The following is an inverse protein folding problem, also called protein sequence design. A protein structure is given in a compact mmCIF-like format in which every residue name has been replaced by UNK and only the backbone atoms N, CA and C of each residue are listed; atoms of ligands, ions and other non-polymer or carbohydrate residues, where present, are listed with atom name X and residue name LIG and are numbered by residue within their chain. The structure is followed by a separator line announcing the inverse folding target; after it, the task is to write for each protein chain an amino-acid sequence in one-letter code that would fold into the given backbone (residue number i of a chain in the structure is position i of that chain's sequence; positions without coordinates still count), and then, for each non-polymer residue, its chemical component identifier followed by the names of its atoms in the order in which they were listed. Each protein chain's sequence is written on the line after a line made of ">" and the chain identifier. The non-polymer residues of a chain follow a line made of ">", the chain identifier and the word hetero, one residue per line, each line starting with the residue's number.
data_IF_725843386020
#
_entry.id   IF_725843386020
#
_cell.length_a   1.000
_cell.length_b   1.000
_cell.length_c   1.000
_cell.angle_alpha   90.00
_cell.angle_beta   90.00
_cell.angle_gamma   90.00
#
_symmetry.space_group_name_H-M   'P 1'
#
loop_
_entity.id
_entity.type
_entity.pdbx_description
1 polymer ?
#
# COMPACT_ATOMS: atom_id res chain seq x y z
N UNK A 1 33.09 -63.56 18.45
CA UNK A 1 33.57 -62.06 18.10
C UNK A 1 31.98 -61.56 17.89
N UNK A 2 31.54 -61.41 18.86
CA UNK A 2 29.65 -59.99 18.62
C UNK A 2 29.80 -59.25 20.11
N UNK A 3 29.95 -58.35 19.89
CA UNK A 3 30.65 -57.11 21.24
C UNK A 3 28.91 -56.68 21.35
N UNK A 4 28.21 -56.69 22.61
CA UNK A 4 27.28 -55.38 22.89
C UNK A 4 27.57 -54.74 23.84
N UNK A 5 27.18 -53.52 23.14
CA UNK A 5 28.01 -52.01 24.00
C UNK A 5 26.89 -52.14 25.42
N UNK A 6 27.62 -51.06 25.73
CA UNK A 6 26.83 -50.72 27.18
C UNK A 6 25.79 -49.62 26.77
N UNK A 7 24.24 -49.46 27.53
CA UNK A 7 23.91 -48.41 27.77
C UNK A 7 23.37 -47.88 29.29
N UNK A 8 23.68 -47.49 29.95
CA UNK A 8 23.18 -46.72 31.31
C UNK A 8 23.08 -45.59 31.06
N UNK A 9 22.04 -45.18 32.12
CA UNK A 9 21.78 -44.02 32.81
C UNK A 9 20.46 -43.25 32.19
N UNK A 10 19.29 -42.95 32.92
CA UNK A 10 19.26 -42.54 34.12
C UNK A 10 18.00 -42.93 34.37
N UNK A 11 17.28 -43.57 35.64
CA UNK A 11 15.86 -43.82 35.66
C UNK A 11 15.77 -42.98 37.20
N UNK A 12 15.36 -42.04 37.68
CA UNK A 12 15.36 -41.27 38.98
C UNK A 12 14.64 -40.01 38.88
N UNK A 13 12.62 -40.22 39.63
CA UNK A 13 12.34 -40.08 40.46
C UNK A 13 12.36 -38.68 41.19
N UNK A 14 10.85 -38.37 41.65
CA UNK A 14 10.74 -37.49 42.39
C UNK A 14 8.99 -37.50 42.52
N UNK A 15 8.24 -38.22 42.55
CA UNK A 15 7.08 -37.81 43.44
C UNK A 15 6.92 -36.98 44.86
N UNK A 16 6.73 -35.78 44.40
CA UNK A 16 6.55 -35.09 45.59
C UNK A 16 4.95 -34.27 45.61
N UNK A 17 4.05 -35.07 46.32
CA UNK A 17 2.81 -34.61 46.96
C UNK A 17 2.75 -33.25 47.29
N UNK A 18 2.41 -31.92 47.32
CA UNK A 18 2.21 -31.08 48.12
C UNK A 18 1.07 -30.96 47.72
N UNK A 19 -0.30 -30.23 48.99
CA UNK A 19 -1.30 -30.69 48.69
C UNK A 19 -0.99 -28.62 48.53
N UNK A 20 -1.39 -28.38 47.41
CA UNK A 20 -2.21 -26.59 47.25
C UNK A 20 -2.92 -26.57 46.90
N UNK A 21 -3.70 -25.69 47.46
CA UNK A 21 -5.47 -25.34 47.66
C UNK A 21 -5.75 -25.02 45.74
N UNK A 22 -6.98 -25.18 45.34
CA UNK A 22 -7.44 -25.43 44.47
C UNK A 22 -7.55 -24.17 43.59
N UNK A 23 -6.08 -23.73 42.12
CA UNK A 23 -6.30 -22.70 41.97
C UNK A 23 -7.82 -21.99 41.67
N UNK A 24 -7.96 -20.83 42.15
CA UNK A 24 -8.94 -19.96 41.98
C UNK A 24 -9.10 -20.06 40.50
N UNK A 25 -10.32 -19.66 39.94
CA UNK A 25 -10.91 -19.64 38.42
C UNK A 25 -10.05 -18.72 38.05
N UNK A 26 -8.86 -18.79 37.34
CA UNK A 26 -7.90 -17.61 36.65
C UNK A 26 -9.28 -16.88 35.94
N UNK A 27 -9.71 -16.19 35.87
CA UNK A 27 -10.61 -15.57 35.55
C UNK A 27 -10.33 -14.95 34.10
N UNK A 28 -10.55 -15.35 32.83
CA UNK A 28 -9.64 -15.61 31.96
C UNK A 28 -9.81 -13.43 31.57
N UNK A 29 -8.94 -13.03 31.67
CA UNK A 29 -8.75 -12.06 31.32
C UNK A 29 -9.41 -11.57 29.72
N UNK A 30 -10.45 -10.59 30.02
CA UNK A 30 -11.62 -10.03 29.37
C UNK A 30 -10.94 -9.59 27.94
N UNK A 31 -11.78 -10.33 26.47
CA UNK A 31 -10.85 -10.42 25.45
C UNK A 31 -11.14 -8.30 25.21
N UNK A 32 -9.91 -8.01 25.28
CA UNK A 32 -9.67 -6.81 25.20
C UNK A 32 -10.25 -5.84 24.12
N UNK A 33 -10.82 -4.73 25.07
CA UNK A 33 -11.79 -4.23 23.89
C UNK A 33 -11.35 -3.35 23.04
N UNK A 34 -12.02 -4.25 21.78
CA UNK A 34 -11.71 -3.43 20.42
C UNK A 34 -11.82 -1.97 20.21
N UNK A 35 -10.67 -1.47 19.50
CA UNK A 35 -10.93 -0.01 19.18
C UNK A 35 -11.96 0.15 18.26
N UNK A 36 -12.51 1.46 18.48
CA UNK A 36 -13.72 2.19 17.39
C UNK A 36 -13.52 1.98 15.70
N UNK A 37 -11.57 1.94 15.57
CA UNK A 37 -10.99 2.25 14.30
C UNK A 37 -10.95 0.50 14.17
N UNK A 38 -10.25 -0.49 14.75
CA UNK A 38 -10.07 -1.55 14.65
C UNK A 38 -11.96 -2.37 13.81
N UNK A 39 -12.58 -2.22 14.63
CA UNK A 39 -13.74 -2.58 13.94
C UNK A 39 -14.52 -2.47 13.08
N UNK A 40 -14.37 -0.52 12.58
CA UNK A 40 -14.68 -0.25 11.22
C UNK A 40 -13.77 -0.54 10.43
N UNK A 41 -12.48 -0.66 10.55
CA UNK A 41 -11.81 -1.20 9.44
C UNK A 41 -11.78 -2.39 9.24
N UNK A 42 -11.55 -3.24 9.62
CA UNK A 42 -12.08 -4.81 9.63
C UNK A 42 -13.53 -5.20 8.88
N UNK A 43 -14.64 -4.05 9.45
CA UNK A 43 -15.64 -4.40 8.71
C UNK A 43 -15.75 -4.07 7.81
N UNK A 44 -15.30 -2.83 7.03
CA UNK A 44 -14.87 -2.34 5.63
C UNK A 44 -13.81 -3.38 4.73
N UNK A 45 -12.86 -3.64 5.12
CA UNK A 45 -12.05 -4.74 4.56
C UNK A 45 -12.60 -6.40 4.07
N UNK A 46 -13.57 -6.66 5.18
CA UNK A 46 -14.80 -7.61 5.01
C UNK A 46 -15.31 -7.70 3.83
N UNK A 47 -16.33 -6.07 3.78
CA UNK A 47 -17.04 -6.25 2.52
C UNK A 47 -16.21 -6.00 1.73
N UNK A 48 -14.99 -5.30 0.86
CA UNK A 48 -14.29 -5.21 -0.05
C UNK A 48 -13.64 -6.76 -0.17
N UNK A 49 -13.35 -7.43 0.61
CA UNK A 49 -13.25 -8.97 0.16
C UNK A 49 -14.62 -9.96 -0.30
N UNK A 50 -15.88 -9.25 0.50
CA UNK A 50 -17.34 -9.88 -0.19
C UNK A 50 -17.28 -10.02 -1.35
N UNK A 51 -16.85 -8.26 -1.58
CA UNK A 51 -17.65 -7.82 -2.59
C UNK A 51 -16.44 -8.33 -4.21
N UNK A 52 -15.13 -8.91 -3.56
CA UNK A 52 -14.69 -9.27 -4.64
C UNK A 52 -15.06 -10.70 -5.07
N UNK A 53 -16.19 -11.23 -4.80
CA UNK A 53 -16.82 -12.36 -4.90
C UNK A 53 -17.86 -12.26 -6.33
N UNK A 54 -18.37 -10.64 -6.07
CA UNK A 54 -19.38 -10.43 -7.31
C UNK A 54 -18.50 -9.59 -8.42
N UNK A 55 -17.38 -8.94 -8.34
CA UNK A 55 -16.60 -8.54 -8.66
C UNK A 55 -15.68 -8.45 -8.39
N UNK A 56 -14.74 -9.03 -9.60
CA UNK A 56 -13.38 -9.57 -9.65
C UNK A 56 -12.21 -8.46 -9.02
N UNK A 57 -11.23 -8.64 -7.87
CA UNK A 57 -10.26 -7.76 -7.50
C UNK A 57 -9.13 -7.46 -8.62
N UNK A 58 -9.23 -7.77 -10.08
CA UNK A 58 -9.14 -7.05 -11.14
C UNK A 58 -10.20 -6.10 -11.80
N UNK A 59 -11.53 -5.74 -11.56
CA UNK A 59 -12.20 -4.88 -12.29
C UNK A 59 -12.25 -3.80 -11.84
N UNK A 60 -12.16 -2.23 -12.30
CA UNK A 60 -12.20 -0.94 -12.19
C UNK A 60 -13.10 -0.77 -10.90
N UNK A 61 -14.17 -0.86 -10.57
CA UNK A 61 -15.57 -1.25 -9.51
C UNK A 61 -14.66 -1.68 -8.36
N UNK A 62 -13.88 -2.55 -8.20
CA UNK A 62 -12.75 -3.13 -7.10
C UNK A 62 -12.41 -2.27 -6.47
N UNK A 63 -11.08 -2.32 -8.01
CA UNK A 63 -9.76 -0.87 -7.38
C UNK A 63 -10.70 0.41 -6.64
N UNK A 64 -11.44 0.84 -7.48
CA UNK A 64 -11.86 1.93 -7.34
C UNK A 64 -12.56 2.11 -5.58
N UNK A 65 -13.61 0.93 -4.74
CA UNK A 65 -13.69 0.94 -4.46
C UNK A 65 -12.40 0.89 -2.97
N UNK A 66 -11.01 -0.05 -3.31
CA UNK A 66 -9.98 0.37 -2.43
C UNK A 66 -9.07 1.57 -2.09
N UNK A 67 -9.30 2.52 -3.02
CA UNK A 67 -9.00 3.61 -3.16
C UNK A 67 -10.01 4.49 -2.39
N UNK A 68 -11.14 3.82 -2.89
CA UNK A 68 -12.31 4.91 -1.43
C UNK A 68 -11.81 4.46 -0.09
N UNK A 69 -11.63 3.14 0.11
CA UNK A 69 -11.13 3.03 1.51
C UNK A 69 -10.15 3.78 1.93
N UNK A 70 -9.15 3.59 1.20
CA UNK A 70 -7.70 4.38 1.75
C UNK A 70 -7.79 5.73 2.00
N UNK A 71 -8.39 6.17 1.15
CA UNK A 71 -8.89 7.69 0.88
C UNK A 71 -9.44 8.40 2.35
N UNK A 72 -10.87 7.32 2.66
CA UNK A 72 -11.35 7.41 4.41
C UNK A 72 -10.72 7.30 5.86
N UNK A 73 -9.80 5.99 5.15
CA UNK A 73 -8.82 5.53 6.13
C UNK A 73 -7.71 6.81 6.90
N UNK A 74 -7.72 7.75 5.49
CA UNK A 74 -6.35 8.65 5.46
C UNK A 74 -6.98 9.98 6.41
N UNK A 75 -8.51 10.33 6.16
CA UNK A 75 -8.91 11.13 6.63
C UNK A 75 -9.50 10.69 8.34
N UNK A 76 -9.76 9.75 8.56
CA UNK A 76 -10.13 9.52 10.09
C UNK A 76 -8.84 9.80 10.60
N UNK A 77 -7.34 9.50 9.63
CA UNK A 77 -6.17 9.35 10.55
C UNK A 77 -6.03 10.96 11.17
N UNK A 78 -6.35 11.94 10.08
CA UNK A 78 -6.01 13.67 9.75
C UNK A 78 -7.07 13.74 11.26
N UNK A 79 -7.86 13.37 11.32
CA UNK A 79 -9.56 13.35 12.32
C UNK A 79 -8.86 12.99 13.63
N UNK A 80 -8.11 12.18 13.90
CA UNK A 80 -7.74 11.57 15.01
C UNK A 80 -6.63 12.33 15.51
N UNK A 81 -5.95 12.80 14.64
CA UNK A 81 -4.72 13.34 14.88
C UNK A 81 -4.81 15.00 15.05
N UNK A 82 -5.92 15.50 15.19
CA UNK A 82 -6.49 16.66 15.27
C UNK A 82 -6.41 16.85 16.96
N UNK A 83 -7.00 15.48 17.43
CA UNK A 83 -8.21 15.65 18.61
C UNK A 83 -6.44 14.91 20.18
N UNK A 84 -5.88 14.20 18.95
CA UNK A 84 -4.82 13.38 20.21
C UNK A 84 -3.79 14.14 20.37
N UNK A 85 -2.73 14.08 21.44
CA UNK A 85 -1.58 14.20 22.10
C UNK A 85 -0.82 13.20 22.18
N UNK A 86 -0.96 12.00 21.45
CA UNK A 86 -0.88 11.11 22.10
C UNK A 86 0.80 10.24 21.37
N UNK A 87 1.16 11.43 20.18
CA UNK A 87 2.38 10.71 19.28
C UNK A 87 3.58 11.48 19.94
N UNK A 88 4.00 10.82 21.34
CA UNK A 88 4.98 11.47 21.63
C UNK A 88 6.26 11.17 21.21
N UNK A 89 6.66 10.83 20.14
CA UNK A 89 7.83 10.42 19.85
C UNK A 89 8.26 11.43 18.01
N UNK A 90 8.88 12.57 18.46
CA UNK A 90 9.61 13.05 17.11
C UNK A 90 10.02 12.29 15.72
N UNK A 91 10.85 11.37 16.40
CA UNK A 91 11.51 10.05 15.59
C UNK A 91 10.58 8.97 14.30
N UNK A 92 9.26 8.98 15.31
CA UNK A 92 8.26 8.44 14.55
C UNK A 92 7.62 9.24 13.55
N UNK A 93 7.35 10.76 13.98
CA UNK A 93 6.84 11.69 13.19
C UNK A 93 7.33 11.52 12.21
N UNK A 94 8.60 11.93 12.10
CA UNK A 94 9.42 12.38 10.85
C UNK A 94 9.19 10.71 9.82
N UNK A 95 10.17 9.76 10.73
CA UNK A 95 9.31 8.58 9.47
C UNK A 95 8.15 7.90 8.86
N UNK A 96 7.39 8.32 9.83
CA UNK A 96 5.76 8.50 9.35
C UNK A 96 5.63 9.83 8.33
N UNK A 97 6.30 10.77 8.09
CA UNK A 97 6.10 12.08 6.91
C UNK A 97 7.35 11.81 5.91
N UNK A 98 8.16 10.74 6.27
CA UNK A 98 8.86 9.89 4.80
C UNK A 98 7.67 9.28 4.21
N UNK A 99 7.23 8.20 4.98
CA UNK A 99 6.93 7.24 4.56
C UNK A 99 5.18 7.78 4.16
N UNK A 100 4.76 8.85 4.30
CA UNK A 100 4.11 9.78 3.39
C UNK A 100 4.22 10.55 2.21
N UNK A 101 5.62 10.73 1.85
CA UNK A 101 6.20 11.06 0.72
C UNK A 101 6.17 9.66 -0.31
N UNK A 102 6.75 8.52 0.50
CA UNK A 102 6.88 7.69 -0.74
C UNK A 102 5.35 7.08 -0.80
N UNK A 103 4.39 7.31 -0.55
CA UNK A 103 2.66 6.82 -1.02
C UNK A 103 2.40 8.47 -2.25
N UNK A 104 3.22 9.43 -1.61
CA UNK A 104 2.79 10.33 -2.61
C UNK A 104 3.59 10.52 -3.72
N UNK A 105 4.77 10.29 -4.07
CA UNK A 105 5.26 9.61 -5.23
C UNK A 105 4.72 8.35 -5.82
N UNK A 106 4.22 7.51 -5.19
CA UNK A 106 3.22 6.63 -5.26
C UNK A 106 2.03 6.68 -6.43
N UNK A 107 1.24 7.40 -5.86
CA UNK A 107 0.51 8.61 -6.11
C UNK A 107 1.16 9.43 -8.15
N UNK A 108 1.98 9.80 -8.09
CA UNK A 108 2.27 10.87 -9.11
C UNK A 108 2.66 9.40 -10.09
N UNK A 109 3.59 8.62 -9.59
CA UNK A 109 3.35 7.51 -10.66
C UNK A 109 2.72 6.61 -11.13
N UNK A 110 1.44 6.35 -10.35
CA UNK A 110 0.67 5.99 -10.62
C UNK A 110 -0.27 6.96 -12.06
N UNK A 111 -0.48 8.19 -11.59
CA UNK A 111 -1.06 9.32 -12.50
C UNK A 111 -0.52 9.32 -13.97
N UNK A 112 0.92 9.28 -13.70
CA UNK A 112 1.59 8.93 -15.46
C UNK A 112 1.33 7.83 -15.90
N UNK A 113 0.95 6.59 -15.49
CA UNK A 113 0.42 5.45 -15.86
C UNK A 113 -1.04 5.99 -16.46
N UNK A 114 -2.04 6.49 -15.95
CA UNK A 114 -2.85 6.69 -16.44
C UNK A 114 -3.10 7.78 -17.59
N UNK A 115 -1.92 8.33 -17.66
CA UNK A 115 -2.17 9.61 -19.17
C UNK A 115 -1.57 8.68 -20.14
N UNK A 116 -0.52 7.51 -19.43
CA UNK A 116 0.02 6.69 -20.60
C UNK A 116 -1.76 5.75 -21.42
N UNK A 117 -2.30 5.69 -20.10
CA UNK A 117 -3.36 4.29 -20.55
C UNK A 117 -4.46 5.57 -21.65
N UNK A 118 -4.60 6.41 -21.43
CA UNK A 118 -5.13 7.55 -21.79
C UNK A 118 -4.65 7.66 -23.28
N UNK A 119 -3.01 7.94 -23.36
CA UNK A 119 -2.69 7.92 -24.97
C UNK A 119 -2.46 6.95 -25.41
N UNK A 120 -3.14 5.28 -24.89
CA UNK A 120 -3.03 3.98 -25.81
C UNK A 120 -5.02 4.47 -26.25
N UNK A 121 -6.03 4.63 -25.51
CA UNK A 121 -6.91 4.85 -25.91
C UNK A 121 -7.80 5.78 -27.19
N UNK A 122 -6.40 7.14 -26.81
CA UNK A 122 -6.73 7.58 -28.30
C UNK A 122 -5.63 6.90 -29.64
N UNK A 123 -4.82 6.36 -29.06
CA UNK A 123 -3.91 5.78 -30.41
C UNK A 123 -5.36 5.01 -30.98
N UNK A 124 -5.58 4.08 -30.34
CA UNK A 124 -6.85 3.41 -30.62
C UNK A 124 -7.86 3.52 -31.23
N UNK A 125 -8.18 4.77 -31.09
CA UNK A 125 -9.44 5.83 -31.32
C UNK A 125 -9.16 5.99 -33.12
N UNK A 126 -7.67 6.69 -32.85
CA UNK A 126 -7.37 7.17 -34.61
C UNK A 126 -7.20 6.50 -35.06
N UNK A 127 -6.55 5.18 -34.64
CA UNK A 127 -6.95 4.16 -35.77
C UNK A 127 -7.91 3.33 -36.17
N UNK A 128 -9.06 3.36 -35.33
CA UNK A 128 -10.36 2.73 -35.78
C UNK A 128 -10.80 4.15 -36.65
N UNK A 129 -10.75 5.28 -36.49
CA UNK A 129 -11.56 6.60 -37.43
C UNK A 129 -10.78 6.33 -39.01
N UNK A 130 -9.32 5.68 -38.79
CA UNK A 130 -9.03 5.68 -40.17
C UNK A 130 -10.04 4.56 -41.15
N UNK A 131 -10.00 3.53 -40.14
CA UNK A 131 -10.58 1.84 -40.91
C UNK A 131 -12.10 2.88 -41.40
N UNK A 132 -12.79 3.31 -40.28
CA UNK A 132 -14.16 3.62 -40.94
C UNK A 132 -14.65 4.37 -41.75
N UNK A 133 -13.70 4.73 -42.49
CA UNK A 133 -13.77 6.21 -43.44
C UNK A 133 -14.05 6.01 -44.93
N UNK A 134 -14.15 4.39 -45.10
CA UNK A 134 -14.28 3.63 -46.53
C UNK A 134 -13.64 3.86 -47.73
N UNK A 135 -12.59 4.69 -47.13
CA UNK A 135 -11.09 4.77 -48.07
C UNK A 135 -9.77 4.17 -47.56
N UNK A 136 -10.56 2.81 -48.30
CA UNK A 136 -9.96 1.40 -47.69
C UNK A 136 -8.46 1.38 -48.84
N UNK A 137 -8.02 2.56 -49.09
CA UNK A 137 -6.82 2.25 -49.51
C UNK A 137 -5.85 1.79 -49.02
N UNK A 138 -4.69 1.63 -49.50
CA UNK A 138 -3.12 1.53 -48.48
C UNK A 138 -2.90 2.77 -47.79
N UNK A 139 -3.17 3.72 -47.95
CA UNK A 139 -2.63 4.81 -47.19
C UNK A 139 -3.49 4.57 -46.10
N UNK A 140 -4.85 4.69 -45.93
CA UNK A 140 -5.64 4.72 -44.33
C UNK A 140 -5.21 3.34 -43.96
N UNK A 141 -4.76 2.05 -44.13
CA UNK A 141 -3.99 1.09 -43.67
C UNK A 141 -3.16 1.22 -43.24
N UNK A 142 -2.17 2.36 -43.85
CA UNK A 142 -0.47 2.40 -43.26
C UNK A 142 -0.76 3.52 -41.74
N UNK A 143 -1.64 4.38 -41.79
CA UNK A 143 -2.05 5.72 -40.84
C UNK A 143 -2.78 4.62 -39.54
N UNK A 144 -3.34 3.87 -39.74
CA UNK A 144 -4.22 3.47 -38.34
C UNK A 144 -2.77 1.71 -37.83
N UNK A 145 -1.93 1.56 -39.11
CA UNK A 145 -0.47 0.47 -38.77
C UNK A 145 0.02 1.91 -38.08
N UNK A 146 0.33 2.53 -38.00
CA UNK A 146 1.22 3.97 -37.16
C UNK A 146 0.56 3.65 -35.96
N UNK A 147 -0.39 4.16 -35.69
CA UNK A 147 -1.57 4.48 -34.60
C UNK A 147 -1.53 3.10 -33.58
N UNK A 148 -1.66 1.87 -34.36
CA UNK A 148 -1.37 0.46 -33.21
C UNK A 148 -0.10 0.40 -33.08
N UNK A 149 1.18 0.99 -33.89
CA UNK A 149 2.33 0.98 -32.98
C UNK A 149 2.99 2.12 -32.10
N UNK A 150 1.77 3.06 -32.14
CA UNK A 150 1.39 3.90 -31.03
C UNK A 150 1.37 3.33 -29.42
N UNK A 151 -0.04 2.80 -30.23
CA UNK A 151 -0.45 1.64 -28.70
C UNK A 151 0.51 0.53 -27.75
N UNK A 152 1.60 -0.11 -29.25
CA UNK A 152 2.37 -1.20 -29.15
C UNK A 152 3.78 -0.27 -28.41
N UNK A 153 3.99 1.31 -28.33
CA UNK A 153 4.86 1.67 -27.87
C UNK A 153 4.49 1.95 -26.01
N UNK A 154 3.55 2.15 -25.96
CA UNK A 154 2.30 2.20 -24.74
C UNK A 154 2.51 1.07 -23.93
N UNK A 155 1.82 0.20 -24.64
CA UNK A 155 2.39 -1.58 -23.86
C UNK A 155 4.17 -1.98 -23.10
N UNK A 156 4.47 -1.47 -24.42
CA UNK A 156 6.04 -1.44 -23.80
C UNK A 156 6.62 -0.47 -22.76
N UNK A 157 6.08 0.33 -22.40
CA UNK A 157 6.52 1.31 -21.52
C UNK A 157 5.75 1.71 -20.49
N UNK A 158 4.93 0.47 -20.46
CA UNK A 158 3.99 -0.08 -19.25
C UNK A 158 4.15 -1.05 -18.58
N UNK A 159 4.86 -1.80 -19.33
CA UNK A 159 5.47 -3.39 -18.59
C UNK A 159 7.13 -2.87 -18.44
N UNK A 160 7.38 -1.86 -18.72
CA UNK A 160 9.14 -1.30 -18.72
C UNK A 160 9.17 -1.05 -16.59
N UNK A 161 10.25 -1.27 -15.95
CA UNK A 161 10.33 -1.22 -14.46
C UNK A 161 10.64 0.45 -14.26
N UNK A 162 10.24 1.57 -15.24
CA UNK A 162 10.00 3.16 -14.91
C UNK A 162 9.61 3.49 -13.62
N UNK A 163 9.69 4.62 -13.09
CA UNK A 163 9.34 5.32 -11.61
C UNK A 163 8.25 4.87 -11.01
N UNK A 164 7.16 4.20 -11.62
CA UNK A 164 5.99 3.68 -10.80
C UNK A 164 6.41 2.24 -10.00
N UNK A 165 7.65 1.47 -11.01
CA UNK A 165 8.41 0.15 -10.23
C UNK A 165 9.36 0.71 -9.23
N UNK A 166 10.21 1.25 -9.30
CA UNK A 166 10.81 1.95 -8.15
C UNK A 166 10.03 2.18 -6.74
N UNK A 167 8.53 3.19 -6.96
CA UNK A 167 7.53 3.38 -5.96
C UNK A 167 6.89 1.94 -5.23
N UNK A 168 6.61 1.22 -6.23
CA UNK A 168 6.04 -0.50 -5.98
C UNK A 168 7.05 -1.01 -4.71
N UNK A 169 8.25 -1.13 -4.96
CA UNK A 169 8.89 -1.45 -4.70
C UNK A 169 9.38 -0.79 -3.40
N UNK A 170 9.38 0.32 -2.90
CA UNK A 170 9.32 0.81 -1.72
C UNK A 170 7.96 1.26 -0.77
N UNK A 171 7.01 1.09 -1.86
CA UNK A 171 5.00 0.67 -0.90
C UNK A 171 5.05 -0.72 -0.72
N UNK A 172 6.27 -2.02 -0.89
CA UNK A 172 6.38 -3.25 -0.58
C UNK A 172 7.17 -2.91 1.33
N UNK A 173 8.29 -2.18 1.53
CA UNK A 173 8.73 -2.16 2.30
C UNK A 173 8.78 -1.35 3.32
N UNK A 174 7.37 -0.43 2.79
CA UNK A 174 6.25 0.56 3.32
C UNK A 174 5.48 -0.17 4.18
N UNK A 175 4.88 -1.33 3.44
CA UNK A 175 3.80 -1.78 3.87
C UNK A 175 4.63 -3.14 5.15
N UNK A 176 5.59 -3.52 4.82
CA UNK A 176 6.48 -4.20 5.88
C UNK A 176 6.48 -4.05 7.33
N UNK A 177 6.95 -2.54 6.70
CA UNK A 177 7.46 -1.67 8.02
C UNK A 177 6.42 -1.29 9.03
N UNK A 178 4.85 -0.92 8.55
CA UNK A 178 4.00 -0.23 8.77
C UNK A 178 3.09 -1.98 9.93
N UNK A 179 2.93 -3.18 9.40
CA UNK A 179 2.88 -4.46 10.41
C UNK A 179 3.45 -4.38 11.38
N UNK A 180 4.75 -4.37 11.22
CA UNK A 180 6.15 -4.54 11.98
C UNK A 180 5.39 -3.40 13.57
N UNK A 181 5.47 -1.98 12.70
CA UNK A 181 5.17 -1.23 13.58
C UNK A 181 3.75 -1.24 15.04
N UNK A 182 3.12 -1.41 13.80
CA UNK A 182 1.13 -1.83 14.55
C UNK A 182 1.56 -3.01 16.04
N UNK A 183 2.48 -3.92 15.95
CA UNK A 183 2.80 -5.21 16.57
C UNK A 183 3.78 -4.86 17.60
N UNK A 184 4.85 -3.66 17.12
CA UNK A 184 6.03 -2.99 18.12
C UNK A 184 5.17 -2.29 19.25
N UNK A 185 3.95 -1.07 19.34
CA UNK A 185 3.40 -0.16 19.52
C UNK A 185 2.81 -0.98 20.42
N UNK A 186 2.79 -0.24 22.22
CA UNK A 186 2.00 -0.92 23.27
C UNK A 186 0.74 -0.45 23.13
N UNK A 187 -0.40 -1.34 23.32
CA UNK A 187 -1.90 -0.97 23.16
C UNK A 187 -2.32 0.38 24.17
N UNK A 188 -1.65 0.84 24.88
CA UNK A 188 -1.81 2.29 25.68
C UNK A 188 -1.98 3.29 24.90
N UNK A 189 -0.79 3.41 23.79
CA UNK A 189 -0.80 4.92 23.27
C UNK A 189 -1.59 4.65 21.76
N UNK A 190 -2.79 5.08 21.95
CA UNK A 190 -3.93 5.22 20.89
C UNK A 190 -4.08 6.07 19.90
N UNK A 191 -3.05 6.11 18.90
CA UNK A 191 -2.93 6.49 17.85
C UNK A 191 -1.75 5.51 16.35
N UNK A 192 -1.53 5.22 17.11
CA UNK A 192 -0.28 4.13 16.30
C UNK A 192 -1.27 3.09 15.08
N UNK A 193 -2.31 2.74 15.83
CA UNK A 193 -3.27 1.59 15.51
C UNK A 193 -3.94 2.20 13.93
N UNK A 194 -4.65 3.63 13.90
CA UNK A 194 -4.82 4.47 12.80
C UNK A 194 -4.12 4.71 11.55
N UNK A 195 -2.77 5.00 12.23
CA UNK A 195 -2.05 5.26 11.82
C UNK A 195 -1.15 4.18 10.56
N UNK A 196 -0.84 2.90 11.24
CA UNK A 196 -0.71 1.80 10.58
C UNK A 196 -2.00 0.99 9.83
N UNK A 197 -2.69 1.12 10.25
CA UNK A 197 -4.40 0.88 9.28
C UNK A 197 -4.38 1.45 8.16
N UNK A 198 -4.03 2.78 8.64
CA UNK A 198 -4.30 3.21 7.30
C UNK A 198 -3.16 3.83 6.14
N UNK A 199 -2.00 3.67 7.02
CA UNK A 199 -0.87 3.22 5.59
C UNK A 199 -0.94 1.79 5.22
N UNK A 200 -1.28 0.52 5.81
CA UNK A 200 -1.43 -0.36 5.27
C UNK A 200 -2.66 -0.45 4.34
N UNK A 201 -3.40 0.25 4.26
CA UNK A 201 -4.31 0.79 3.06
C UNK A 201 -4.36 0.63 2.45
N UNK A 202 -3.24 2.38 2.44
CA UNK A 202 -2.66 3.07 1.07
C UNK A 202 -2.10 2.00 -0.16
N UNK A 203 -1.07 1.27 0.67
CA UNK A 203 -0.35 0.59 0.53
C UNK A 203 -1.14 -0.41 -0.53
N UNK A 204 -1.76 -1.09 0.10
CA UNK A 204 -2.67 -1.81 -0.43
C UNK A 204 -3.16 -1.94 -2.07
N UNK A 205 -3.93 -0.36 -2.07
CA UNK A 205 -5.00 0.11 -3.21
C UNK A 205 -3.32 0.69 -4.01
N UNK A 206 -2.92 1.37 -3.50
CA UNK A 206 -1.87 2.27 -4.89
C UNK A 206 -1.17 0.54 -5.43
N UNK A 207 -0.79 -0.26 -4.69
CA UNK A 207 0.17 -0.93 -5.29
C UNK A 207 -1.06 -2.27 -5.72
N UNK A 208 -2.01 -3.03 -5.56
CA UNK A 208 -2.77 -3.16 -6.20
C UNK A 208 -3.07 -2.76 -8.01
N UNK A 209 -3.74 -1.03 -7.96
CA UNK A 209 -4.04 -0.50 -8.97
C UNK A 209 -2.93 -0.22 -9.30
N UNK A 210 -1.56 0.17 -9.05
CA UNK A 210 -0.07 0.07 -9.94
C UNK A 210 0.35 -1.15 -10.34
N UNK A 211 -0.28 -2.30 -9.71
CA UNK A 211 0.27 -3.78 -10.45
C UNK A 211 -1.18 -3.87 -12.05
N UNK A 212 -2.48 -3.29 -11.64
CA UNK A 212 -3.29 -3.45 -12.21
C UNK A 212 -3.38 -2.80 -13.87
N UNK A 213 -2.83 -1.33 -13.56
CA UNK A 213 -2.40 -0.89 -14.89
C UNK A 213 -1.18 -1.29 -15.89
N UNK A 214 -0.78 -2.37 -15.69
CA UNK A 214 0.51 -3.11 -16.11
C UNK A 214 -0.20 -4.13 -17.40
N UNK A 215 0.11 -4.05 -18.55
CA UNK A 215 0.00 -4.73 -19.63
C UNK A 215 0.65 -5.99 -20.06
N UNK A 216 1.53 -5.85 -18.97
CA UNK A 216 2.54 -7.29 -18.68
C UNK A 216 3.24 -7.45 -17.31
N UNK A 217 2.25 -7.67 -16.62
CA UNK A 217 3.33 -8.20 -14.91
C UNK A 217 4.62 -8.68 -15.06
N UNK A 218 5.69 -8.23 -14.81
CA UNK A 218 6.50 -8.88 -14.90
C UNK A 218 6.97 -10.01 -13.73
N UNK A 219 6.51 -8.89 -12.70
CA UNK A 219 7.07 -9.61 -11.32
C UNK A 219 5.85 -9.72 -10.42
N UNK A 220 5.87 -10.75 -9.71
CA UNK A 220 4.78 -10.78 -8.50
C UNK A 220 4.16 -9.36 -8.40
N UNK A 221 2.82 -9.55 -7.59
CA UNK A 221 2.51 -8.78 -6.35
C UNK A 221 3.03 -9.59 -5.38
N UNK A 222 4.57 -7.79 -4.64
CA UNK A 222 5.21 -8.16 -3.36
C UNK A 222 4.19 -7.97 -2.28
N UNK A 223 3.33 -8.64 -1.64
CA UNK A 223 2.02 -8.93 -0.75
C UNK A 223 3.27 -8.63 0.35
N UNK A 224 3.05 -8.42 1.85
CA UNK A 224 3.36 -7.96 3.46
C UNK A 224 3.91 -9.92 3.50
N UNK A 225 5.13 -9.79 3.98
CA UNK A 225 5.65 -10.84 4.13
C UNK A 225 4.55 -11.66 5.58
N UNK A 226 3.67 -12.81 5.38
CA UNK A 226 2.74 -13.58 6.17
C UNK A 226 4.31 -14.14 7.34
N UNK A 227 4.66 -13.34 8.43
CA UNK A 227 5.17 -13.47 9.20
C UNK A 227 4.87 -14.65 9.76
N UNK A 228 4.54 -15.64 9.90
CA UNK A 228 4.32 -16.86 10.57
C UNK A 228 4.71 -16.67 12.10
N UNK A 229 4.08 -16.45 13.06
CA UNK A 229 3.84 -16.34 14.55
C UNK A 229 5.13 -17.48 15.06
N UNK A 230 6.53 -16.99 14.72
CA UNK A 230 7.58 -17.66 15.08
C UNK A 230 8.35 -17.11 16.00
N UNK A 231 7.87 -17.15 17.20
CA UNK A 231 8.28 -15.99 18.33
C UNK A 231 6.88 -16.01 19.85
N UNK A 232 7.18 -16.76 20.92
CA UNK A 232 6.45 -16.96 21.89
C UNK A 232 6.07 -16.21 23.01
N UNK A 233 5.00 -15.01 22.08
CA UNK A 233 4.37 -14.25 22.87
C UNK A 233 3.36 -13.95 21.80
N UNK A 234 1.66 -14.76 22.40
CA UNK A 234 0.55 -14.18 21.49
C UNK A 234 0.00 -13.08 22.05
N UNK A 235 0.54 -12.10 21.00
CA UNK A 235 0.11 -10.72 20.88
C UNK A 235 -1.53 -11.11 20.27
N UNK A 236 -2.45 -10.75 20.70
CA UNK A 236 -3.56 -10.86 19.59
C UNK A 236 -3.06 -10.03 18.62
N UNK A 237 -3.71 -10.39 17.62
CA UNK A 237 -3.27 -9.66 16.22
C UNK A 237 -4.63 -8.78 16.22
N UNK A 238 -4.89 -7.66 15.88
CA UNK A 238 -6.15 -6.54 15.30
C UNK A 238 -6.58 -7.43 14.62
N UNK A 239 -8.37 -7.39 14.41
CA UNK A 239 -8.93 -7.88 13.14
C UNK A 239 -8.77 -7.30 11.96
N UNK A 240 -8.45 -6.19 12.20
CA UNK A 240 -8.24 -5.44 10.64
C UNK A 240 -7.14 -5.49 9.93
N UNK A 241 -5.71 -6.32 10.65
CA UNK A 241 -4.82 -7.62 9.92
C UNK A 241 -5.45 -8.33 9.67
N UNK A 242 -6.18 -9.18 10.55
CA UNK A 242 -6.22 -10.37 9.47
C UNK A 242 -7.25 -10.19 8.26
N UNK A 243 -8.03 -9.32 8.64
CA UNK A 243 -9.28 -9.07 7.46
C UNK A 243 -7.86 -8.45 5.84
N UNK A 244 -7.21 -7.79 6.20
CA UNK A 244 -6.29 -7.13 5.50
C UNK A 244 -5.28 -8.06 4.34
N UNK A 245 -4.95 -9.18 5.36
CA UNK A 245 -3.93 -10.26 4.99
C UNK A 245 -4.92 -10.79 4.30
N UNK A 246 -6.08 -11.04 4.22
CA UNK A 246 -6.95 -12.39 3.36
C UNK A 246 -7.25 -11.63 2.20
N UNK A 247 -7.78 -10.22 2.61
CA UNK A 247 -7.44 -9.37 1.22
C UNK A 247 -6.21 -9.36 0.12
N UNK A 248 -5.26 -8.79 0.95
CA UNK A 248 -3.99 -9.03 0.04
C UNK A 248 -3.43 -10.42 -0.47
N UNK A 249 -4.20 -11.94 0.59
CA UNK A 249 -3.72 -13.32 -0.06
C UNK A 249 -5.01 -12.92 -1.60
N UNK A 250 -5.82 -12.87 -1.76
CA UNK A 250 -7.14 -13.03 -2.66
C UNK A 250 -6.01 -11.88 -3.74
N UNK A 251 -5.95 -10.85 -4.04
CA UNK A 251 -5.41 -9.88 -4.43
C UNK A 251 -3.86 -10.54 -5.15
N UNK A 252 -3.32 -11.12 -4.24
CA UNK A 252 -1.79 -12.05 -4.85
C UNK A 252 -2.42 -12.69 -5.64
N UNK A 253 -3.14 -13.80 -5.20
CA UNK A 253 -3.24 -15.17 -5.89
C UNK A 253 -4.15 -15.00 -7.26
N UNK A 254 -4.88 -13.74 -7.33
CA UNK A 254 -5.65 -13.53 -8.98
C UNK A 254 -4.66 -12.88 -9.65
N UNK A 255 -3.42 -11.82 -9.04
CA UNK A 255 -2.84 -10.92 -9.91
C UNK A 255 -1.53 -12.35 -10.09
N UNK A 256 -1.40 -13.37 -9.50
CA UNK A 256 -0.59 -14.03 -10.19
C UNK A 256 -0.98 -14.82 -10.67
N UNK A 257 -2.24 -15.27 -10.96
CA UNK A 257 -2.60 -16.50 -12.21
C UNK A 257 -2.54 -15.59 -13.59
N UNK A 258 -3.40 -14.21 -13.26
CA UNK A 258 -3.35 -13.19 -14.62
C UNK A 258 -2.21 -12.90 -14.82
N UNK A 259 -1.15 -12.81 -14.22
CA UNK A 259 0.05 -12.63 -14.41
C UNK A 259 0.96 -14.26 -15.26
N UNK A 260 0.64 -15.46 -15.12
CA UNK A 260 0.73 -16.67 -15.41
C UNK A 260 -0.12 -17.02 -16.83
N UNK A 261 -0.66 -16.03 -17.12
CA UNK A 261 -1.86 -16.25 -18.18
C UNK A 261 -1.35 -14.99 -19.26
N UNK A 262 0.09 -14.82 -18.69
CA UNK A 262 0.56 -13.32 -19.46
C UNK A 262 -0.50 -11.92 -20.22
N UNK A 263 -1.79 -11.70 -19.47
CA UNK A 263 -2.50 -10.89 -19.31
C UNK A 263 -2.47 -9.62 -18.57
N UNK A 264 -3.40 -8.37 -18.99
CA UNK A 264 -3.31 -7.28 -18.02
C UNK A 264 -4.07 -8.34 -16.80
N UNK A 265 -3.38 -7.24 -15.59
CA UNK A 265 -4.46 -7.81 -14.31
C UNK A 265 -5.63 -7.30 -14.45
N UNK A 266 -5.62 -6.16 -14.73
CA UNK A 266 -6.86 -5.17 -14.74
C UNK A 266 -7.93 -5.76 -16.19
N UNK A 267 -9.49 -5.92 -15.71
CA UNK A 267 -10.12 -6.93 -16.42
C UNK A 267 -10.50 -5.47 -17.83
N UNK A 268 -11.00 -4.40 -17.84
CA UNK A 268 -11.16 -3.62 -18.80
C UNK A 268 -10.03 -3.09 -19.52
N UNK A 269 -8.60 -3.33 -18.67
CA UNK A 269 -7.45 -2.66 -19.93
C UNK A 269 -7.65 -4.12 -20.61
N UNK A 270 -7.43 -5.55 -20.20
CA UNK A 270 -7.32 -6.43 -20.82
C UNK A 270 -8.22 -6.56 -22.18
N UNK A 271 -9.63 -6.24 -21.67
CA UNK A 271 -10.75 -5.95 -23.01
C UNK A 271 -10.67 -5.23 -24.04
N UNK A 272 -10.37 -4.14 -23.26
CA UNK A 272 -9.41 -3.30 -24.43
C UNK A 272 -8.81 -3.43 -25.39
N UNK A 273 -6.91 -4.01 -24.57
CA UNK A 273 -6.14 -4.54 -25.37
C UNK A 273 -6.47 -5.52 -26.23
N UNK A 274 -7.61 -6.88 -26.07
CA UNK A 274 -7.66 -7.70 -26.80
C UNK A 274 -8.71 -7.26 -28.10
N UNK A 275 -9.70 -6.26 -27.95
CA UNK A 275 -10.38 -5.89 -28.68
C UNK A 275 -9.29 -5.14 -29.82
N UNK A 276 -8.09 -4.17 -29.33
CA UNK A 276 -7.34 -3.46 -29.91
C UNK A 276 -6.49 -4.64 -31.06
N UNK A 277 -6.28 -5.50 -30.28
CA UNK A 277 -5.42 -6.59 -31.07
C UNK A 277 -5.96 -7.11 -32.09
N UNK A 278 -7.20 -7.63 -32.18
CA UNK A 278 -8.49 -8.51 -32.96
C UNK A 278 -8.42 -7.30 -34.17
N UNK A 279 -8.94 -5.97 -34.25
CA UNK A 279 -8.64 -4.91 -35.08
C UNK A 279 -7.29 -5.05 -35.76
N UNK A 280 -6.56 -4.79 -34.96
CA UNK A 280 -5.19 -4.98 -35.81
C UNK A 280 -4.11 -6.35 -36.81
N UNK A 281 -4.80 -7.54 -35.96
CA UNK A 281 -4.56 -8.83 -37.07
C UNK A 281 -6.26 -8.82 -38.24
N UNK A 282 -7.14 -8.43 -38.33
CA UNK A 282 -7.95 -8.52 -39.21
C UNK A 282 -7.38 -7.47 -40.20
N UNK A 283 -6.82 -5.77 -40.02
CA UNK A 283 -5.99 -5.25 -40.84
C UNK A 283 -4.61 -5.86 -41.24
N UNK A 284 -3.90 -6.14 -40.37
CA UNK A 284 -2.74 -7.26 -41.08
C UNK A 284 -2.54 -8.40 -41.96
N UNK A 285 -4.11 -8.66 -42.03
CA UNK A 285 -4.79 -9.98 -42.56
C UNK A 285 -5.02 -9.01 -44.07
N UNK A 286 -5.47 -8.12 -44.64
CA UNK A 286 -5.17 -7.36 -45.91
C UNK A 286 -7.13 -7.43 -45.36
N UNK A 287 -7.60 -7.77 -44.72
CA UNK A 287 -9.27 -8.18 -44.27
C UNK A 287 -9.97 -6.67 -43.62
N UNK A 288 -10.80 -6.06 -44.86
CA UNK A 288 -12.03 -5.27 -44.04
C UNK A 288 -12.21 -5.90 -42.63
N UNK A 289 -11.72 -4.95 -41.62
CA UNK A 289 -12.48 -4.99 -40.24
C UNK A 289 -13.53 -5.22 -40.06
N UNK A 290 -14.00 -6.01 -39.76
CA UNK A 290 -15.75 -6.45 -39.27
C UNK A 290 -16.30 -5.12 -38.22
N UNK A 291 -17.10 -4.44 -38.91
CA UNK A 291 -18.30 -3.43 -37.95
C UNK A 291 -18.32 -3.34 -36.98
N UNK A 292 -18.70 -5.05 -36.03
CA UNK A 292 -19.21 -5.37 -35.18
C UNK A 292 -17.55 -5.26 -33.83
N UNK A 293 -16.78 -5.63 -34.90
CA UNK A 293 -15.20 -5.97 -33.67
C UNK A 293 -14.61 -4.38 -33.80
N UNK A 294 -14.97 -3.43 -34.41
CA UNK A 294 -14.78 -1.48 -33.90
C UNK A 294 -15.23 -0.94 -33.26
N UNK A 295 -16.62 -1.47 -33.14
CA UNK A 295 -17.62 -1.22 -32.34
C UNK A 295 -17.20 -1.67 -30.79
N UNK A 296 -16.89 -2.82 -30.47
CA UNK A 296 -16.80 -3.78 -29.68
C UNK A 296 -15.30 -2.54 -28.83
N UNK A 297 -14.54 -2.52 -29.98
CA UNK A 297 -12.93 -1.53 -29.65
C UNK A 297 -13.07 -0.04 -28.94
N UNK A 298 -14.50 0.52 -29.75
CA UNK A 298 -14.81 1.79 -29.17
C UNK A 298 -15.20 1.35 -27.94
N UNK A 299 -16.15 0.85 -27.81
CA UNK A 299 -16.88 0.59 -26.59
C UNK A 299 -15.76 0.32 -24.92
N UNK A 300 -15.18 -0.50 -25.59
CA UNK A 300 -14.33 -1.09 -24.76
C UNK A 300 -13.23 -0.04 -24.65
N UNK A 301 -12.41 1.04 -25.67
CA UNK A 301 -11.80 1.99 -25.30
C UNK A 301 -12.67 3.35 -24.52
N UNK A 302 -13.94 3.64 -24.29
CA UNK A 302 -14.34 4.36 -23.97
C UNK A 302 -14.84 3.86 -22.26
N UNK A 303 -15.26 2.34 -21.77
CA UNK A 303 -14.79 1.89 -20.34
C UNK A 303 -13.81 1.97 -19.90
N UNK A 304 -12.75 2.34 -20.39
CA UNK A 304 -11.23 2.20 -19.98
C UNK A 304 -10.88 3.53 -19.78
N UNK A 305 -11.32 4.40 -20.68
CA UNK A 305 -11.39 5.80 -20.45
C UNK A 305 -12.25 6.43 -19.13
N UNK A 306 -13.42 5.91 -18.86
CA UNK A 306 -14.13 6.15 -17.71
C UNK A 306 -13.36 5.43 -16.22
N UNK A 307 -13.10 3.87 -16.39
CA UNK A 307 -11.85 3.78 -15.21
C UNK A 307 -10.84 4.56 -14.97
N UNK A 308 -10.19 4.91 -16.04
CA UNK A 308 -8.93 5.76 -16.17
C UNK A 308 -9.70 7.02 -15.43
N UNK A 309 -10.60 7.78 -15.40
CA UNK A 309 -11.20 9.10 -14.90
C UNK A 309 -11.51 8.94 -13.91
N UNK A 310 -12.12 7.89 -13.49
CA UNK A 310 -12.52 7.23 -11.50
C UNK A 310 -11.33 7.19 -10.80
N UNK A 311 -10.51 6.51 -11.23
CA UNK A 311 -9.23 6.38 -10.49
C UNK A 311 -8.59 7.72 -10.45
N UNK A 312 -8.51 8.79 -11.73
CA UNK A 312 -7.89 9.72 -10.87
C UNK A 312 -8.56 10.68 -10.17
N UNK A 313 -9.90 10.37 -10.24
CA UNK A 313 -10.46 11.42 -8.94
C UNK A 313 -10.27 10.88 -7.31
N UNK A 314 -10.03 9.41 -7.84
CA UNK A 314 -9.59 8.94 -6.20
C UNK A 314 -7.78 9.07 -6.03
N UNK A 315 -7.42 8.91 -6.56
CA UNK A 315 -5.95 9.00 -6.01
C UNK A 315 -6.16 10.52 -6.27
N UNK A 316 -6.17 11.59 -6.57
CA UNK A 316 -6.04 12.62 -6.66
C UNK A 316 -6.96 13.42 -5.22
N UNK A 317 -8.20 12.86 -4.88
CA UNK A 317 -8.61 12.75 -3.19
C UNK A 317 -7.27 12.01 -2.41
N UNK A 318 -6.86 10.52 -2.36
CA UNK A 318 -5.54 10.13 -1.54
C UNK A 318 -4.70 10.96 -1.34
N UNK A 319 -4.60 11.56 -2.65
CA UNK A 319 -3.08 12.63 -2.45
C UNK A 319 -3.48 13.96 -1.87
N UNK A 320 -4.39 13.86 -1.71
CA UNK A 320 -4.61 15.47 -0.83
C UNK A 320 -4.42 15.43 0.61
N UNK A 321 -5.56 13.82 0.77
CA UNK A 321 -5.30 12.91 2.24
C UNK A 321 -4.20 13.20 2.86
N UNK A 322 -3.42 12.54 1.99
CA UNK A 322 -1.74 12.11 2.45
C UNK A 322 -0.98 13.39 2.56
N UNK A 323 -1.06 14.70 1.72
CA UNK A 323 -0.64 15.98 2.08
C UNK A 323 -1.30 16.35 3.47
N UNK A 324 -2.48 16.30 3.55
CA UNK A 324 -2.97 16.70 5.26
C UNK A 324 -2.34 15.88 6.33
N UNK A 325 -2.27 14.40 6.06
CA UNK A 325 -1.76 13.81 7.00
C UNK A 325 -0.39 14.28 7.76
N UNK A 326 0.51 14.51 6.30
CA UNK A 326 1.83 14.73 6.06
C UNK A 326 2.35 15.99 7.06
N UNK A 327 1.36 17.43 6.87
CA UNK A 327 0.93 17.93 7.02
C UNK A 327 0.97 18.32 8.52
N UNK A 328 0.07 17.72 9.07
CA UNK A 328 -0.39 17.39 10.43
C UNK A 328 0.98 16.62 11.09
N UNK A 329 1.50 15.68 10.89
CA UNK A 329 2.70 15.02 11.59
C UNK A 329 4.17 15.78 11.75
N UNK A 330 4.06 16.70 10.35
CA UNK A 330 4.79 17.95 10.22
C UNK A 330 5.06 18.77 11.35
N UNK A 331 3.76 19.42 11.63
CA UNK A 331 3.22 20.39 12.76
C UNK A 331 3.62 19.52 14.31
N UNK A 332 3.28 19.06 14.30
CA UNK A 332 3.31 17.47 15.62
C UNK A 332 5.15 18.14 15.83
N UNK A 333 5.65 17.69 14.98
CA UNK A 333 7.28 17.22 14.64
C UNK A 333 7.80 19.03 15.49
N UNK A 334 7.42 19.74 14.86
CA UNK A 334 7.80 21.02 15.09
C UNK A 334 7.15 21.65 16.11
N UNK A 335 6.14 21.44 17.05
CA UNK A 335 5.18 21.55 18.08
C UNK A 335 5.99 21.08 19.53
N UNK A 336 6.84 19.81 19.47
CA UNK A 336 7.92 19.54 20.32
C UNK A 336 9.29 20.29 20.25
N UNK A 337 9.70 21.17 19.22
CA UNK A 337 10.67 22.16 19.58
C UNK A 337 10.48 22.99 20.03
N UNK A 338 9.23 23.78 20.10
CA UNK A 338 9.12 25.07 20.79
C UNK A 338 8.96 24.05 22.60
N UNK A 339 8.23 23.76 22.82
CA UNK A 339 8.37 22.71 24.01
C UNK A 339 9.71 22.45 24.61
N UNK A 340 10.32 21.74 24.03
CA UNK A 340 12.32 21.57 24.46
C UNK A 340 12.88 22.89 24.43
N UNK A 341 12.56 23.92 23.97
CA UNK A 341 12.94 25.26 24.42
C UNK A 341 12.86 26.28 25.44
N UNK A 342 12.08 25.63 25.93
CA UNK A 342 11.07 26.32 27.15
C UNK A 342 11.81 25.23 28.34
N UNK A 343 11.93 24.13 28.14
CA UNK A 343 12.55 23.41 29.04
C UNK A 343 13.97 23.19 29.29
N UNK A 344 14.72 23.98 28.81
CA UNK A 344 16.23 24.07 29.28
C UNK A 344 16.06 24.61 30.28
N UNK A 345 16.60 24.22 31.88
CA UNK A 345 17.12 25.34 32.92
C UNK A 345 18.00 26.31 32.64
N UNK A 346 17.75 27.27 32.60
CA UNK A 346 18.78 28.35 32.57
C UNK A 346 20.08 27.86 33.83
N UNK A 347 20.76 27.32 33.56
CA UNK A 347 21.92 26.95 34.24
C UNK A 347 22.16 28.76 34.75
N UNK A 348 21.80 28.79 36.17
CA UNK A 348 21.80 30.72 37.17
C UNK A 348 23.63 30.05 37.05
N UNK A 349 23.99 31.10 36.37
CA UNK A 349 25.53 31.70 36.52
C UNK A 349 25.72 32.10 37.89
N UNK A 350 25.74 31.37 39.30
CA UNK A 350 25.87 31.48 40.24
C UNK A 350 27.54 32.39 40.26
N UNK A 351 27.70 33.47 39.75
CA UNK A 351 28.76 34.19 39.91
C UNK A 351 29.01 34.12 41.81
N UNK A 352 30.38 33.93 41.80
CA UNK A 352 31.13 34.44 42.93
C UNK A 352 32.56 34.67 42.60
N UNK A 353 33.41 35.52 41.82
CA UNK A 353 34.49 35.60 42.46
C UNK A 353 35.29 36.08 43.70
N UNK A 354 36.02 34.79 44.04
CA UNK A 354 36.72 34.99 44.96
C UNK A 354 37.99 35.69 45.19
N UNK A 355 37.36 36.94 45.60
CA UNK A 355 38.84 38.08 45.69
C UNK A 355 39.42 37.50 47.27
N UNK A 356 40.75 37.11 46.33
CA UNK A 356 42.15 37.01 47.45
C UNK A 356 42.99 37.76 47.59
N UNK A 357 42.50 38.79 48.66
CA UNK A 357 43.64 40.28 49.38
C UNK A 357 45.28 39.26 49.57
N UNK A 358 45.86 38.96 48.68
CA UNK A 358 47.42 39.07 49.04
C UNK A 358 48.29 40.42 49.97
N UNK A 359 48.35 40.31 50.95
CA UNK A 359 48.99 41.22 51.62
C UNK A 359 50.48 41.19 51.60
N UNK A 360 51.01 42.13 50.77
CA UNK A 360 52.57 42.69 51.34
C UNK A 360 52.63 43.34 52.78
N UNK A 361 53.60 42.48 53.55
CA UNK A 361 54.48 42.89 54.35
C UNK A 361 56.15 42.44 54.27
N UNK A 362 56.70 43.47 54.39
CA UNK A 362 57.90 43.59 54.16
C UNK A 362 58.09 44.24 55.46
N UNK A 363 59.69 44.42 55.75
CA UNK A 363 60.52 44.09 56.74
C UNK A 363 60.72 42.77 58.02
N UNK A 364 61.63 42.02 58.37
CA UNK A 364 63.22 42.79 58.18
C UNK A 364 64.31 41.81 57.87
#
# INVERSE_FOLDING_TARGET
>A
MKKPTTLLRSFSSRLSTRLAPPPSPAVAPWPPVRSAYDRWLAAVLDELRADSLAAPCTSAAWLTRALSLAVAAQRRLVVASADAGIIDRRKTADECADDAAELLDACAGVRDRLDMLRSYVNATRVALHWLEGGHGGEAAARQAAAAFAECDAVERRCTGGGGLAKCLSNLRKLGERAVLNARQQNPAGGGGEELSGARAVAVLAIGALGAALTFRPRRGVSGLATGVSGGGGKAVAAQWECALQEVQRQVREEYERRRKDGVPCMAELDAAAATARAVRCAVAGGRRCPEKVMEAARRRCDELEEAAAAFEEKVGELHRELIAVRMVLLERARGHEFLRLDCTPAHSEASRPRFSWSRKSDVN
#
